data_IF_941072735701
#
_entry.id   IF_941072735701
#
_cell.length_a   1.000
_cell.length_b   1.000
_cell.length_c   1.000
_cell.angle_alpha   90.00
_cell.angle_beta   90.00
_cell.angle_gamma   90.00
#
_symmetry.space_group_name_H-M   'P 1'
#
loop_
_entity.id
_entity.type
_entity.pdbx_description
1 polymer ?
#
# COMPACT_ATOMS: atom_id res chain seq x y z
N UNK A 1 -0.13 16.64 48.86
CA UNK A 1 0.67 16.09 48.01
C UNK A 1 -0.76 15.27 46.87
N UNK A 2 -0.72 15.43 45.85
CA UNK A 2 -2.05 15.11 44.47
C UNK A 2 -2.04 13.69 44.62
N UNK A 3 -3.16 13.41 44.25
CA UNK A 3 -3.71 12.00 43.40
C UNK A 3 -2.76 11.38 42.99
N UNK A 4 -2.11 10.11 42.53
CA UNK A 4 -1.88 9.40 41.64
C UNK A 4 -3.21 9.10 40.61
N UNK A 5 -2.99 9.23 39.22
CA UNK A 5 -4.03 9.28 38.44
C UNK A 5 -3.54 7.67 38.28
N UNK A 6 -4.49 6.44 38.84
CA UNK A 6 -4.94 5.47 37.90
C UNK A 6 -5.76 5.80 36.90
N UNK A 7 -4.87 5.53 35.50
CA UNK A 7 -5.38 5.98 34.39
C UNK A 7 -5.71 4.34 33.78
N UNK A 8 -5.83 3.45 34.81
CA UNK A 8 -6.43 1.89 33.67
C UNK A 8 -8.09 2.38 32.84
N UNK A 9 -7.31 2.57 31.27
CA UNK A 9 -7.93 2.81 30.16
C UNK A 9 -8.23 2.52 29.22
N UNK A 10 -8.15 0.76 28.63
CA UNK A 10 -8.20 0.33 27.39
C UNK A 10 -7.26 1.03 26.83
N UNK A 11 -6.32 0.67 26.53
CA UNK A 11 -5.74 0.33 24.60
C UNK A 11 -5.85 -0.83 24.18
N UNK A 12 -6.92 -0.76 23.55
CA UNK A 12 -7.30 -1.93 23.00
C UNK A 12 -5.81 -2.61 22.13
N UNK A 13 -5.59 -4.13 22.52
CA UNK A 13 -4.67 -4.50 21.88
C UNK A 13 -5.37 -4.70 20.47
N UNK A 14 -5.95 -3.65 19.68
CA UNK A 14 -5.89 -3.73 18.16
C UNK A 14 -5.07 -3.93 17.48
N UNK A 15 -4.08 -5.06 17.33
CA UNK A 15 -3.16 -5.34 16.73
C UNK A 15 -3.26 -4.48 14.81
N UNK A 16 -2.72 -3.59 14.25
CA UNK A 16 -2.84 -2.50 13.60
C UNK A 16 -4.07 -3.27 12.32
N UNK A 17 -4.71 -3.16 12.15
CA UNK A 17 -5.95 -3.75 11.00
C UNK A 17 -5.30 -3.18 10.20
N UNK A 18 -4.88 -4.00 9.16
CA UNK A 18 -3.94 -4.11 7.82
C UNK A 18 -5.01 -3.09 7.11
N UNK A 19 -4.70 -1.62 7.25
CA UNK A 19 -6.08 -0.74 6.43
C UNK A 19 -5.14 -1.12 4.92
N UNK A 20 -6.35 -2.07 4.33
CA UNK A 20 -6.37 -2.57 3.01
C UNK A 20 -6.15 -1.69 2.56
N UNK A 21 -4.99 -0.98 1.79
CA UNK A 21 -4.52 -0.03 1.04
C UNK A 21 -5.29 0.03 0.03
N UNK A 22 -6.05 0.48 -0.39
CA UNK A 22 -6.65 0.87 -1.55
C UNK A 22 -6.18 1.18 -2.20
N UNK A 23 -5.84 0.52 -3.78
CA UNK A 23 -5.01 1.23 -4.69
C UNK A 23 -5.40 2.24 -5.62
N UNK A 24 -4.47 3.22 -5.50
CA UNK A 24 -4.64 4.92 -6.10
C UNK A 24 -5.14 4.47 -7.55
N UNK A 25 -6.72 4.82 -7.52
CA UNK A 25 -6.92 5.17 -9.34
C UNK A 25 -6.43 6.42 -9.92
N UNK A 26 -5.61 5.55 -10.97
CA UNK A 26 -5.43 6.69 -12.12
C UNK A 26 -6.00 7.41 -13.40
N UNK A 27 -6.91 6.06 -13.69
CA UNK A 27 -7.70 6.60 -14.73
C UNK A 27 -7.41 6.11 -15.94
N UNK A 28 -6.04 4.88 -15.73
CA UNK A 28 -5.19 4.45 -16.97
C UNK A 28 -5.64 2.64 -16.61
N UNK A 29 -6.47 1.88 -16.91
CA UNK A 29 -6.45 0.88 -17.06
C UNK A 29 -5.68 -0.07 -16.79
N UNK A 30 -4.58 0.14 -17.44
CA UNK A 30 -3.05 -1.10 -17.31
C UNK A 30 -2.34 -0.36 -16.00
N UNK A 31 -2.31 0.66 -15.74
CA UNK A 31 -1.77 1.51 -14.26
C UNK A 31 -2.43 1.14 -13.03
N UNK A 32 -3.85 1.09 -13.06
CA UNK A 32 -4.72 0.78 -11.99
C UNK A 32 -4.34 -0.71 -11.84
N UNK A 33 -4.62 -1.63 -12.82
CA UNK A 33 -4.37 -3.23 -12.79
C UNK A 33 -2.87 -3.19 -11.94
N UNK A 34 -2.08 -2.57 -12.73
CA UNK A 34 -0.84 -3.26 -11.85
C UNK A 34 -0.92 -2.78 -10.51
N UNK A 35 -1.35 -1.55 -10.14
CA UNK A 35 -1.20 -1.09 -8.63
C UNK A 35 -1.71 -2.10 -7.70
N UNK A 36 -2.84 -2.72 -8.76
CA UNK A 36 -3.72 -3.79 -7.58
C UNK A 36 -3.05 -4.75 -7.29
N UNK A 37 -2.23 -5.30 -8.47
CA UNK A 37 -1.82 -6.64 -8.43
C UNK A 37 -0.19 -6.62 -6.91
N UNK A 38 -0.02 -5.20 -7.38
CA UNK A 38 1.16 -4.61 -6.21
C UNK A 38 0.68 -4.84 -5.18
N UNK A 39 -0.88 -4.41 -4.72
CA UNK A 39 -1.31 -4.03 -3.67
C UNK A 39 -2.27 -5.49 -3.01
N UNK A 40 -2.33 -6.39 -4.04
CA UNK A 40 -2.71 -7.59 -3.42
C UNK A 40 -1.49 -8.62 -3.38
N UNK A 41 0.41 -8.71 -2.93
CA UNK A 41 1.27 -8.71 -2.29
C UNK A 41 0.92 -8.57 -0.97
N UNK A 42 1.12 -9.97 -0.58
CA UNK A 42 1.60 -10.09 1.21
C UNK A 42 2.76 -9.09 1.79
N UNK A 43 2.83 -8.36 2.46
CA UNK A 43 3.44 -7.57 3.20
C UNK A 43 5.32 -8.06 3.76
N UNK A 44 5.02 -8.71 3.97
CA UNK A 44 6.03 -10.09 4.55
C UNK A 44 6.35 -10.71 3.21
N UNK A 45 6.17 -10.86 2.13
CA UNK A 45 6.48 -11.47 0.79
C UNK A 45 7.36 -10.51 -0.24
N UNK A 46 8.79 -10.02 0.45
CA UNK A 46 9.18 -9.03 0.16
C UNK A 46 10.07 -9.40 -1.78
N UNK A 47 9.75 -10.23 -1.99
CA UNK A 47 10.04 -11.09 -3.32
C UNK A 47 8.89 -10.66 -3.96
N UNK A 48 7.85 -11.24 -3.64
CA UNK A 48 6.30 -10.31 -4.37
C UNK A 48 6.60 -9.00 -4.64
N UNK A 49 7.03 -7.86 -3.36
CA UNK A 49 6.33 -6.61 -3.61
C UNK A 49 7.84 -5.99 -4.92
N UNK A 50 8.90 -6.84 -4.75
CA UNK A 50 9.92 -6.34 -5.30
C UNK A 50 9.46 -6.70 -6.95
N UNK A 51 8.68 -7.77 -7.03
CA UNK A 51 8.58 -8.01 -8.85
C UNK A 51 7.42 -7.38 -8.85
N UNK A 52 6.43 -7.28 -8.54
CA UNK A 52 4.95 -6.60 -8.29
C UNK A 52 5.45 -4.73 -8.95
N UNK A 53 6.21 -4.45 -7.88
CA UNK A 53 7.09 -2.56 -7.89
C UNK A 53 7.60 -2.24 -9.49
N UNK A 54 8.53 -3.30 -9.52
CA UNK A 54 8.86 -3.42 -11.12
C UNK A 54 7.81 -3.20 -12.21
N UNK A 55 6.99 -4.33 -11.83
CA UNK A 55 5.92 -4.48 -13.11
C UNK A 55 5.56 -3.08 -12.91
N UNK A 56 4.85 -2.25 -12.01
CA UNK A 56 4.07 -1.14 -11.96
C UNK A 56 5.11 0.43 -12.54
N UNK A 57 6.52 -0.25 -12.10
CA UNK A 57 7.15 1.05 -12.78
C UNK A 57 7.79 0.34 -14.26
N UNK A 58 7.62 -0.72 -14.26
CA UNK A 58 7.82 -0.82 -16.05
C UNK A 58 6.53 -0.16 -16.87
N UNK A 59 5.39 -0.74 -16.49
CA UNK A 59 3.89 -0.14 -16.69
C UNK A 59 3.96 1.51 -17.16
N UNK A 60 4.59 2.26 -15.68
CA UNK A 60 4.73 3.45 -15.88
C UNK A 60 5.44 4.30 -16.80
N UNK A 61 6.25 3.71 -17.02
CA UNK A 61 7.57 3.97 -18.08
C UNK A 61 6.98 4.21 -19.43
N UNK A 62 6.60 3.00 -19.87
CA UNK A 62 5.81 2.53 -20.80
C UNK A 62 5.26 3.51 -21.28
N UNK A 63 3.97 3.88 -20.29
CA UNK A 63 3.06 4.96 -20.66
C UNK A 63 3.79 6.51 -20.54
N UNK A 64 4.42 6.55 -20.08
CA UNK A 64 5.16 8.11 -20.00
C UNK A 64 6.06 8.44 -21.07
N UNK A 65 6.35 6.85 -21.88
CA UNK A 65 6.75 7.41 -23.01
C UNK A 65 6.12 7.41 -24.18
N UNK A 66 4.69 7.12 -24.20
CA UNK A 66 3.59 7.30 -25.20
C UNK A 66 3.14 8.22 -25.22
N UNK A 67 2.93 9.15 -23.76
CA UNK A 67 2.56 10.63 -23.90
C UNK A 67 3.54 11.83 -24.21
N UNK A 68 4.75 10.96 -24.31
CA UNK A 68 6.57 12.20 -24.86
C UNK A 68 6.61 12.32 -26.12
N UNK A 69 5.72 11.17 -27.04
CA UNK A 69 6.19 11.05 -28.56
C UNK A 69 5.44 11.97 -29.35
#
# INVERSE_FOLDING_TARGET
MTETPDHETLADDEAPAEEAVEAPETGDILVDAALRDLAAVPTDDLDGQLAAGEHVQQTLRSRLGDLGG
#
